data_IF_047768133803
#
_entry.id   IF_047768133803
#
_cell.length_a   1.000
_cell.length_b   1.000
_cell.length_c   1.000
_cell.angle_alpha   90.00
_cell.angle_beta   90.00
_cell.angle_gamma   90.00
#
_symmetry.space_group_name_H-M   'P 1'
#
loop_
_entity.id
_entity.type
_entity.pdbx_description
1 polymer ?
#
# COMPACT_ATOMS: atom_id res chain seq x y z
N UNK A 1 16.37 24.91 12.16
CA UNK A 1 15.95 24.77 13.40
C UNK A 1 14.21 24.45 13.33
N UNK A 2 13.55 25.14 11.78
CA UNK A 2 11.99 25.40 11.16
C UNK A 2 12.00 24.29 10.30
N UNK A 3 12.94 24.00 9.31
CA UNK A 3 12.92 23.06 8.48
C UNK A 3 12.68 21.49 9.29
N UNK A 4 13.66 21.22 10.17
CA UNK A 4 13.42 20.02 10.61
C UNK A 4 12.31 19.98 11.51
N UNK A 5 11.85 20.65 12.09
CA UNK A 5 10.10 20.44 12.76
C UNK A 5 9.32 20.66 11.73
N UNK A 6 9.22 21.33 10.70
CA UNK A 6 8.54 21.27 9.57
C UNK A 6 8.43 19.54 8.47
N UNK A 7 9.96 18.88 8.82
CA UNK A 7 10.04 17.66 8.52
C UNK A 7 9.45 17.00 8.87
N UNK A 8 9.67 16.72 10.44
CA UNK A 8 9.15 16.07 11.57
C UNK A 8 8.03 15.86 11.71
N UNK A 9 7.27 16.52 11.35
CA UNK A 9 5.71 17.14 11.30
C UNK A 9 5.14 16.41 9.94
N UNK A 10 5.58 16.99 9.42
CA UNK A 10 4.87 16.04 7.99
C UNK A 10 5.61 14.47 7.89
N UNK A 11 6.73 14.09 8.32
CA UNK A 11 6.47 12.94 8.58
C UNK A 11 5.31 12.13 9.70
N UNK A 12 5.37 12.72 10.62
CA UNK A 12 4.69 11.98 11.41
C UNK A 12 2.70 12.30 11.05
N UNK A 13 2.64 13.39 10.47
CA UNK A 13 1.39 12.91 10.18
C UNK A 13 1.28 12.48 8.89
N UNK A 14 1.73 12.16 7.72
CA UNK A 14 1.78 10.80 7.30
C UNK A 14 1.48 9.31 7.69
N UNK A 15 2.49 9.64 8.22
CA UNK A 15 2.29 8.23 9.17
C UNK A 15 1.28 7.96 9.65
N UNK A 16 0.54 9.13 10.10
CA UNK A 16 -0.95 8.82 11.17
C UNK A 16 -1.83 8.61 9.67
N UNK A 17 -1.81 9.22 8.83
CA UNK A 17 -2.63 9.24 7.69
C UNK A 17 -2.91 7.67 6.83
N UNK A 18 -1.58 6.69 6.69
CA UNK A 18 -1.40 5.86 6.32
C UNK A 18 -1.72 4.82 7.35
N UNK A 19 -1.51 4.71 8.58
CA UNK A 19 -2.13 4.25 9.98
C UNK A 19 -3.50 4.11 9.93
N UNK A 20 -4.11 5.39 9.65
CA UNK A 20 -5.70 5.27 9.99
C UNK A 20 -6.40 4.53 8.58
N UNK A 21 -5.90 4.57 7.53
CA UNK A 21 -6.34 4.13 5.76
C UNK A 21 -6.11 2.77 6.66
N UNK A 22 -5.12 2.12 7.01
CA UNK A 22 -5.12 0.99 7.28
C UNK A 22 -5.90 -0.20 8.13
N UNK A 23 -6.41 1.13 9.21
CA UNK A 23 -7.53 0.81 9.94
C UNK A 23 -8.98 0.88 10.08
N UNK A 24 -8.86 1.87 8.86
CA UNK A 24 -10.17 1.77 8.38
C UNK A 24 -10.64 0.73 6.71
N UNK A 25 -9.69 0.60 6.26
CA UNK A 25 -9.67 -0.88 5.78
C UNK A 25 -10.10 -1.77 6.26
N UNK A 26 -9.21 -2.34 7.80
CA UNK A 26 -9.57 -3.21 8.46
C UNK A 26 -11.14 -3.54 8.68
N UNK A 27 -11.36 -2.30 9.24
CA UNK A 27 -12.62 -2.31 9.87
C UNK A 27 -13.83 -2.40 8.81
N UNK A 28 -13.93 -2.01 7.55
CA UNK A 28 -14.45 -2.32 6.53
C UNK A 28 -14.57 -3.72 6.03
N UNK A 29 -13.55 -4.68 6.18
CA UNK A 29 -13.13 -5.84 6.03
C UNK A 29 -14.34 -6.60 6.97
N UNK A 30 -13.82 -6.43 8.63
CA UNK A 30 -14.90 -7.03 9.44
C UNK A 30 -16.44 -6.77 9.29
N UNK A 31 -16.49 -5.12 8.35
CA UNK A 31 -18.30 -5.37 8.38
C UNK A 31 -18.58 -6.42 7.30
N UNK A 32 -17.73 -6.31 6.39
CA UNK A 32 -17.99 -6.98 5.14
C UNK A 32 -17.96 -8.62 5.31
N UNK A 33 -17.78 -9.13 6.95
CA UNK A 33 -17.70 -10.24 7.50
C UNK A 33 -16.45 -11.16 6.93
N UNK A 34 -15.10 -10.69 6.61
CA UNK A 34 -13.91 -11.01 5.84
C UNK A 34 -13.48 -11.98 7.32
N UNK A 35 -12.66 -12.99 6.85
CA UNK A 35 -11.73 -13.98 7.87
C UNK A 35 -10.13 -12.58 8.60
N UNK A 36 -9.76 -13.31 9.72
CA UNK A 36 -8.21 -12.64 10.56
C UNK A 36 -7.57 -12.40 9.22
N UNK A 37 -7.08 -13.49 8.73
CA UNK A 37 -6.47 -13.23 8.04
C UNK A 37 -6.55 -12.12 6.46
N UNK A 38 -7.65 -12.15 5.79
CA UNK A 38 -8.01 -10.53 5.10
C UNK A 38 -8.39 -9.71 5.87
N UNK A 39 -8.43 -9.19 7.28
CA UNK A 39 -8.45 -8.45 7.90
C UNK A 39 -6.77 -8.09 7.78
N UNK A 40 -5.96 -8.83 8.57
CA UNK A 40 -4.65 -8.79 8.44
C UNK A 40 -4.02 -8.11 7.11
N UNK A 41 -4.30 -8.73 6.25
CA UNK A 41 -4.06 -8.42 4.70
C UNK A 41 -4.61 -6.40 4.45
N UNK A 42 -5.28 -6.03 4.84
CA UNK A 42 -6.09 -5.26 5.10
C UNK A 42 -5.07 -3.94 5.70
N UNK A 43 -4.96 -4.47 7.13
CA UNK A 43 -3.81 -3.53 7.82
C UNK A 43 -2.36 -3.26 7.18
N UNK A 44 -1.80 -4.78 6.43
CA UNK A 44 -0.87 -4.86 5.80
C UNK A 44 -0.68 -4.18 4.65
N UNK A 45 -1.20 -4.22 3.87
CA UNK A 45 -1.35 -4.05 2.40
C UNK A 45 -0.42 -2.91 2.08
N UNK A 46 -0.28 -1.82 2.54
CA UNK A 46 -0.19 -0.70 2.34
C UNK A 46 1.21 -0.38 3.04
N UNK A 47 1.81 -1.17 3.82
CA UNK A 47 3.10 -1.60 4.33
C UNK A 47 4.37 -0.52 4.18
N UNK A 48 4.52 -1.38 3.00
CA UNK A 48 5.79 -1.01 1.78
C UNK A 48 5.82 -0.13 1.09
N UNK A 49 4.97 1.23 1.26
CA UNK A 49 5.12 2.54 1.05
C UNK A 49 5.81 2.77 1.72
N UNK A 50 6.94 4.07 1.48
CA UNK A 50 7.76 5.10 2.29
C UNK A 50 6.60 5.95 2.71
N UNK A 51 7.48 6.18 4.11
CA UNK A 51 6.89 7.46 5.06
C UNK A 51 7.14 8.28 4.61
N UNK A 52 8.26 8.86 3.39
CA UNK A 52 8.24 10.01 2.51
C UNK A 52 7.41 10.11 1.50
N UNK A 53 6.07 9.11 0.95
CA UNK A 53 5.19 9.17 -0.16
C UNK A 53 4.45 10.59 0.00
N UNK A 54 4.63 11.59 -1.09
CA UNK A 54 3.79 12.81 -1.36
C UNK A 54 2.81 12.35 -2.58
N UNK A 55 1.94 13.24 -2.53
CA UNK A 55 0.69 13.33 -3.80
C UNK A 55 1.21 13.25 -5.12
N UNK A 56 2.21 13.94 -5.11
CA UNK A 56 2.99 13.49 -6.66
C UNK A 56 3.44 12.00 -6.94
N UNK A 57 3.79 11.79 -6.08
CA UNK A 57 3.97 10.04 -6.50
C UNK A 57 2.94 9.25 -6.62
N UNK A 58 2.07 10.01 -5.97
CA UNK A 58 0.39 9.21 -6.56
C UNK A 58 0.65 8.88 -8.14
N UNK A 59 0.46 10.89 -8.11
CA UNK A 59 -0.05 11.08 -9.31
C UNK A 59 0.73 10.87 -10.85
N UNK A 60 2.28 10.77 -10.50
CA UNK A 60 2.44 10.19 -10.94
C UNK A 60 2.27 9.11 -11.72
N UNK A 61 2.54 8.10 -10.69
CA UNK A 61 2.84 6.47 -10.47
C UNK A 61 1.14 5.99 -11.64
N UNK A 62 0.37 6.84 -11.39
CA UNK A 62 -0.61 6.93 -12.03
C UNK A 62 -0.96 7.22 -13.25
N UNK A 63 0.00 8.31 -13.78
CA UNK A 63 0.02 8.77 -15.42
C UNK A 63 1.30 7.65 -15.58
N UNK A 64 2.09 7.02 -15.16
CA UNK A 64 2.94 6.49 -15.83
C UNK A 64 2.73 4.85 -16.16
N UNK A 65 1.48 4.49 -15.27
CA UNK A 65 0.70 2.81 -15.13
C UNK A 65 0.12 3.21 -16.85
N UNK A 66 -0.55 4.18 -16.82
CA UNK A 66 -1.75 4.27 -18.43
C UNK A 66 -0.69 5.05 -19.90
N UNK A 67 0.28 6.14 -19.37
CA UNK A 67 1.03 6.37 -20.80
C UNK A 67 2.29 5.48 -20.77
N UNK A 68 3.00 5.10 -20.04
CA UNK A 68 4.48 4.31 -20.01
C UNK A 68 4.48 3.43 -19.03
N UNK A 69 4.14 2.09 -19.47
CA UNK A 69 4.23 1.32 -17.86
C UNK A 69 5.70 0.67 -18.03
N UNK A 70 6.10 0.23 -19.16
CA UNK A 70 7.90 0.43 -19.18
C UNK A 70 8.22 0.89 -18.64
N UNK A 71 8.59 2.34 -18.65
CA UNK A 71 9.13 3.37 -17.95
C UNK A 71 8.65 3.46 -16.34
N UNK A 72 7.94 3.04 -15.81
CA UNK A 72 7.32 2.50 -14.65
C UNK A 72 7.99 1.42 -14.26
N UNK A 73 8.18 0.24 -14.77
CA UNK A 73 8.59 -0.90 -14.45
C UNK A 73 10.54 -0.56 -13.89
N UNK A 74 10.95 -0.11 -15.18
CA UNK A 74 12.39 0.51 -14.99
C UNK A 74 12.24 1.52 -13.43
N UNK A 75 11.80 2.11 -13.48
CA UNK A 75 12.09 3.03 -12.37
C UNK A 75 11.47 2.58 -10.74
N UNK A 76 10.76 1.53 -10.95
CA UNK A 76 10.39 0.85 -9.43
C UNK A 76 11.20 0.13 -9.41
N UNK A 77 12.50 -0.68 -10.24
CA UNK A 77 13.33 -1.19 -10.17
C UNK A 77 14.70 -0.57 -8.90
N UNK A 78 14.26 0.89 -9.45
CA UNK A 78 15.09 1.56 -8.54
C UNK A 78 15.18 1.85 -6.62
N UNK A 79 16.51 2.70 -6.34
CA UNK A 79 16.35 2.50 -4.89
C UNK A 79 15.70 4.14 -4.16
N UNK A 80 15.11 5.02 -5.31
CA UNK A 80 14.51 6.12 -4.96
C UNK A 80 13.24 6.04 -3.83
N UNK A 81 12.75 7.12 -3.57
CA UNK A 81 11.76 6.97 -2.42
C UNK A 81 10.57 6.69 -3.58
N UNK A 82 10.57 7.71 -4.68
CA UNK A 82 9.82 6.91 -5.98
C UNK A 82 9.43 5.83 -6.33
N UNK A 83 10.85 5.25 -6.21
CA UNK A 83 10.79 3.88 -6.98
C UNK A 83 10.21 2.85 -5.76
N UNK A 84 10.69 3.04 -4.56
CA UNK A 84 9.65 2.19 -3.68
C UNK A 84 8.39 2.40 -3.62
N UNK A 85 7.86 3.70 -4.05
CA UNK A 85 6.08 3.93 -3.91
C UNK A 85 5.67 3.05 -4.98
N UNK A 86 6.36 3.23 -5.89
CA UNK A 86 5.85 2.25 -7.07
C UNK A 86 5.71 0.61 -7.01
N UNK A 87 6.92 0.45 -6.42
CA UNK A 87 7.08 -1.28 -6.05
C UNK A 87 6.62 -1.31 -4.61
N UNK A 88 5.46 -0.68 -4.06
CA UNK A 88 5.43 -0.99 -2.53
C UNK A 88 4.71 -2.17 -2.17
N UNK A 89 3.90 -2.82 -3.08
CA UNK A 89 3.15 -4.03 -3.06
C UNK A 89 3.94 -4.77 -3.35
N UNK A 90 5.01 -5.48 -3.60
CA UNK A 90 5.97 -5.88 -3.93
C UNK A 90 6.93 -6.70 -2.52
N UNK A 91 7.48 -5.02 -2.13
CA UNK A 91 8.35 -4.83 -1.17
C UNK A 91 7.46 -5.36 0.39
N UNK A 92 6.19 -4.99 0.11
CA UNK A 92 5.26 -4.66 1.42
C UNK A 92 5.22 -6.77 1.48
N UNK A 93 5.11 -7.37 0.43
CA UNK A 93 4.54 -8.96 0.24
C UNK A 93 5.89 -9.79 0.88
N UNK A 94 7.24 -9.06 0.38
CA UNK A 94 8.41 -9.83 0.32
C UNK A 94 8.95 -9.76 2.62
N UNK A 95 8.41 -8.39 3.12
CA UNK A 95 8.69 -8.24 3.92
C UNK A 95 7.46 -9.21 4.97
N UNK A 96 6.81 -9.37 4.57
CA UNK A 96 5.35 -10.58 5.34
C UNK A 96 6.14 -12.03 5.47
N UNK A 97 6.22 -11.97 3.99
CA UNK A 97 7.71 -13.12 3.30
C UNK A 97 8.50 -13.75 4.70
N UNK A 98 9.27 -12.51 4.55
CA UNK A 98 10.39 -12.81 5.65
C UNK A 98 9.67 -12.89 7.18
N UNK A 99 8.76 -12.03 7.06
CA UNK A 99 8.04 -13.07 8.63
C UNK A 99 7.96 -14.04 9.19
N UNK A 100 7.43 -14.83 8.10
CA UNK A 100 6.85 -15.86 7.98
C UNK A 100 5.24 -16.16 7.41
N UNK A 101 4.66 -14.82 7.35
CA UNK A 101 3.33 -14.63 7.27
C UNK A 101 3.17 -15.96 6.11
N UNK A 102 1.67 -16.17 5.92
CA UNK A 102 1.25 -17.38 5.56
C UNK A 102 1.16 -17.16 3.84
N UNK A 103 0.70 -18.04 2.51
CA UNK A 103 1.72 -17.40 1.61
C UNK A 103 -0.09 -17.06 0.75
N UNK A 104 -1.09 -17.06 1.38
CA UNK A 104 -2.46 -16.31 1.28
C UNK A 104 -2.02 -14.63 1.62
N UNK A 105 -1.89 -14.56 2.44
CA UNK A 105 -1.30 -13.28 3.05
C UNK A 105 -0.35 -12.18 2.45
N UNK A 106 0.56 -13.33 1.80
CA UNK A 106 1.58 -12.76 0.80
C UNK A 106 1.21 -12.34 -0.56
N UNK A 107 0.74 -13.20 -1.31
CA UNK A 107 -0.09 -12.95 -2.00
C UNK A 107 -1.39 -11.79 -2.08
N UNK A 108 -2.05 -11.79 -1.13
CA UNK A 108 -3.07 -10.75 -1.23
C UNK A 108 -1.88 -8.86 -1.17
N UNK A 109 -1.40 -9.22 -0.52
CA UNK A 109 -0.11 -7.84 -0.61
C UNK A 109 0.43 -7.76 -1.63
N UNK A 110 1.19 -8.31 -2.62
CA UNK A 110 1.60 -8.71 -3.76
C UNK A 110 0.47 -8.11 -4.29
N UNK A 111 -0.85 -8.31 -4.60
CA UNK A 111 -1.62 -8.23 -5.80
C UNK A 111 -2.67 -7.21 -5.61
N UNK A 112 -2.51 -6.18 -4.32
CA UNK A 112 -3.39 -5.73 -4.21
C UNK A 112 -3.91 -4.05 -4.98
N UNK A 113 -2.60 -4.08 -5.60
CA UNK A 113 -3.15 -3.00 -7.07
C UNK A 113 -3.36 -3.80 -8.70
N UNK A 114 -3.03 -5.30 -8.43
CA UNK A 114 -3.52 -6.05 -9.72
C UNK A 114 -4.99 -6.00 -9.67
N UNK A 115 -5.31 -6.39 -10.80
CA UNK A 115 -7.32 -6.87 -10.89
C UNK A 115 -7.35 -8.09 -10.62
N UNK A 116 -8.50 -8.27 -9.48
CA UNK A 116 -8.78 -8.96 -8.44
C UNK A 116 -9.50 -10.19 -9.51
N UNK A 117 -8.52 -11.24 -8.77
CA UNK A 117 -9.20 -12.89 -9.50
C UNK A 117 -10.00 -13.53 -8.57
N UNK A 118 -9.94 -13.38 -7.34
CA UNK A 118 -10.94 -13.96 -6.57
C UNK A 118 -11.77 -13.27 -5.72
N UNK A 119 -12.51 -13.94 -4.74
CA UNK A 119 -13.92 -13.58 -3.72
C UNK A 119 -12.57 -12.66 -2.77
N UNK A 120 -11.40 -13.29 -2.20
CA UNK A 120 -11.13 -12.35 -1.49
C UNK A 120 -9.95 -11.32 -1.73
N UNK A 121 -9.37 -10.87 -3.34
CA UNK A 121 -8.78 -10.04 -3.14
C UNK A 121 -9.74 -8.68 -3.79
N UNK A 122 -11.18 -8.98 -4.21
CA UNK A 122 -12.30 -8.57 -4.61
C UNK A 122 -12.59 -7.43 -3.20
N UNK A 123 -12.99 -8.33 -2.38
CA UNK A 123 -13.04 -7.80 -0.80
C UNK A 123 -11.56 -7.01 -0.37
N UNK A 124 -10.73 -7.33 -0.35
CA UNK A 124 -9.74 -6.15 0.24
C UNK A 124 -10.19 -5.17 -1.23
N UNK A 125 -9.87 -4.89 -2.54
CA UNK A 125 -9.39 -4.09 -3.10
C UNK A 125 -11.29 -2.86 -3.00
N UNK A 126 -12.33 -3.46 -2.59
CA UNK A 126 -13.59 -2.99 -1.64
C UNK A 126 -13.10 -2.33 -1.00
N UNK A 127 -12.27 -2.46 -0.01
CA UNK A 127 -12.27 -2.26 1.58
C UNK A 127 -11.08 -0.90 1.29
N UNK A 128 -10.38 -1.14 0.19
CA UNK A 128 -9.53 -0.02 0.14
C UNK A 128 -10.12 0.87 0.10
N UNK A 129 -10.86 1.00 -1.45
CA UNK A 129 -11.39 1.96 -1.81
C UNK A 129 -12.69 2.71 -0.85
N UNK A 130 -13.33 2.20 0.08
CA UNK A 130 -14.05 2.80 0.36
C UNK A 130 -13.18 3.20 1.88
N UNK A 131 -12.23 2.31 2.26
CA UNK A 131 -11.64 3.33 3.47
C UNK A 131 -10.72 4.46 3.04
N UNK A 132 -10.84 4.95 1.76
CA UNK A 132 -10.44 6.39 1.16
C UNK A 132 -11.44 7.70 1.86
N UNK A 133 -10.45 8.47 2.25
CA UNK A 133 -10.96 9.94 3.03
C UNK A 133 -11.72 10.40 1.81
#
# INVERSE_FOLDING_TARGET
MRERVEQTVRFVVAQEGDARHAERTAAVLRELGADEELILAGLLHDRGKPADTRLWHRIAGVLLARLAPGLRGRIANGDSIFARYLDHARRGAAQAQIEGRSPRLVSLIARHHEPPRDADERLLARADREALP
#
